data_IF_228550942938
#
_entry.id   IF_228550942938
#
_cell.length_a   1.000
_cell.length_b   1.000
_cell.length_c   1.000
_cell.angle_alpha   90.00
_cell.angle_beta   90.00
_cell.angle_gamma   90.00
#
_symmetry.space_group_name_H-M   'P 1'
#
loop_
_entity.id
_entity.type
_entity.pdbx_description
1 polymer ?
#
# COMPACT_ATOMS: atom_id res chain seq x y z
N UNK A 1 -5.15 19.77 -10.30
CA UNK A 1 -4.97 19.69 -8.86
C UNK A 1 -6.23 19.37 -8.17
N UNK A 2 -7.30 19.89 -8.63
CA UNK A 2 -8.41 20.00 -8.29
C UNK A 2 -8.82 18.95 -7.06
N UNK A 3 -8.63 17.55 -7.13
CA UNK A 3 -9.28 16.91 -6.47
C UNK A 3 -7.81 17.21 -5.13
N UNK A 4 -7.20 17.11 -5.56
CA UNK A 4 -6.06 17.60 -3.83
C UNK A 4 -6.19 19.12 -3.61
N UNK A 5 -6.46 20.06 -4.43
CA UNK A 5 -7.47 21.24 -3.64
C UNK A 5 -9.06 21.11 -3.32
N UNK A 6 -9.74 19.97 -3.17
CA UNK A 6 -10.98 19.81 -2.87
C UNK A 6 -11.25 20.24 -1.21
N UNK A 7 -10.26 20.40 -0.04
CA UNK A 7 -10.35 20.88 0.74
C UNK A 7 -8.76 20.90 1.71
N UNK A 8 -9.26 21.16 2.51
CA UNK A 8 -7.59 21.67 3.97
C UNK A 8 -7.09 19.83 4.00
N UNK A 9 -7.67 19.10 3.70
CA UNK A 9 -7.31 17.73 4.17
C UNK A 9 -6.77 16.99 2.65
N UNK A 10 -7.96 17.33 1.52
CA UNK A 10 -7.22 16.65 0.54
C UNK A 10 -5.80 16.42 0.50
N UNK A 11 -4.82 17.55 0.78
CA UNK A 11 -3.28 17.43 0.63
C UNK A 11 -2.42 16.59 1.15
N UNK A 12 -2.99 16.00 2.28
CA UNK A 12 -2.43 14.96 3.28
C UNK A 12 -3.00 13.61 3.45
N UNK A 13 -2.55 12.97 4.05
CA UNK A 13 -2.51 11.57 3.90
C UNK A 13 -3.25 10.80 5.22
N UNK A 14 -4.41 10.04 4.70
CA UNK A 14 -5.45 9.47 5.47
C UNK A 14 -5.10 7.89 5.92
N UNK A 15 -4.38 7.58 4.90
CA UNK A 15 -4.26 6.17 5.17
C UNK A 15 -2.86 5.45 4.36
N UNK A 16 -2.06 4.36 5.16
CA UNK A 16 -1.15 3.91 4.19
C UNK A 16 -1.49 2.31 4.96
N UNK A 17 -1.15 1.69 3.56
CA UNK A 17 -1.22 0.31 3.16
C UNK A 17 0.02 -0.83 2.49
N UNK A 18 0.14 -2.00 3.08
CA UNK A 18 0.98 -2.75 1.92
C UNK A 18 -0.03 -3.61 1.36
N UNK A 19 0.40 -3.90 0.22
CA UNK A 19 -0.62 -4.69 -0.86
C UNK A 19 0.65 -5.82 -0.97
N UNK A 20 -0.12 -7.47 -1.26
CA UNK A 20 0.62 -8.43 -0.48
C UNK A 20 -0.12 -9.93 -1.43
N UNK A 21 -1.27 -9.84 -1.58
CA UNK A 21 -2.07 -10.72 -1.76
C UNK A 21 -1.58 -11.13 -3.70
N UNK A 22 -0.79 -12.70 -3.47
CA UNK A 22 -0.15 -13.29 -4.45
C UNK A 22 -0.35 -13.37 -5.62
N UNK A 23 -2.06 -13.66 -5.51
CA UNK A 23 -2.41 -13.75 -6.63
C UNK A 23 -2.74 -12.75 -7.71
N UNK A 24 -3.17 -11.37 -6.97
CA UNK A 24 -3.07 -9.90 -7.68
C UNK A 24 -1.47 -9.76 -8.38
N UNK A 25 -1.76 -9.73 -9.66
CA UNK A 25 -0.24 -9.13 -10.14
C UNK A 25 0.12 -8.15 -10.87
N UNK A 26 -1.09 -7.87 -11.56
CA UNK A 26 -1.10 -6.96 -12.61
C UNK A 26 -2.43 -5.62 -12.55
N UNK A 27 -2.06 -4.27 -12.54
CA UNK A 27 -3.14 -3.55 -12.70
C UNK A 27 -4.27 -3.72 -13.39
N UNK A 28 -5.11 -4.17 -12.80
CA UNK A 28 -7.04 -4.70 -12.67
C UNK A 28 -7.84 -2.90 -13.53
N UNK A 29 -7.30 -1.86 -13.17
CA UNK A 29 -8.17 -0.50 -13.51
C UNK A 29 -9.06 -0.54 -12.20
N UNK A 30 -8.99 -1.54 -11.17
CA UNK A 30 -10.29 -1.65 -10.28
C UNK A 30 -9.53 -1.45 -9.07
N UNK A 31 -9.65 -0.10 -7.98
CA UNK A 31 -8.89 0.16 -7.17
C UNK A 31 -9.57 -1.01 -6.02
N UNK A 32 -10.38 -1.83 -5.66
CA UNK A 32 -10.63 -2.91 -4.78
C UNK A 32 -9.67 -4.01 -4.97
N UNK A 33 -9.01 -3.70 -6.58
CA UNK A 33 -8.05 -5.43 -6.44
C UNK A 33 -6.22 -4.64 -6.69
N UNK A 34 -6.40 -3.22 -7.18
CA UNK A 34 -5.18 -3.10 -7.71
C UNK A 34 -4.54 -2.72 -5.66
N UNK A 35 -4.94 -2.15 -5.49
CA UNK A 35 -4.69 -1.84 -3.73
C UNK A 35 -3.90 -2.97 -2.91
N UNK A 36 -4.23 -4.51 -3.30
CA UNK A 36 -4.02 -5.63 -3.33
C UNK A 36 -2.60 -5.96 -3.87
N UNK A 37 -2.70 -5.75 -5.02
CA UNK A 37 -1.64 -6.11 -5.45
C UNK A 37 0.20 -6.87 -4.82
N UNK A 38 0.32 -7.91 -5.28
CA UNK A 38 1.49 -8.43 -4.56
C UNK A 38 2.76 -7.41 -4.70
N UNK A 39 3.51 -6.83 -3.39
CA UNK A 39 4.64 -6.72 -3.49
C UNK A 39 4.45 -4.80 -4.12
N UNK A 40 3.08 -4.44 -3.30
CA UNK A 40 2.30 -3.09 -3.75
C UNK A 40 2.73 -2.44 -2.36
N UNK A 41 2.30 -0.94 -2.22
CA UNK A 41 1.53 0.12 -1.15
C UNK A 41 1.11 0.66 -1.45
N UNK A 42 -0.13 1.65 -0.84
CA UNK A 42 -0.72 2.53 -1.26
C UNK A 42 -0.47 3.63 -0.29
N UNK A 43 -0.50 5.04 -0.49
CA UNK A 43 -1.03 5.91 0.25
C UNK A 43 -2.66 6.76 -0.15
N UNK A 44 -3.20 7.39 0.63
CA UNK A 44 -4.46 7.83 0.41
C UNK A 44 -4.59 9.34 0.89
N UNK A 45 -4.65 10.11 -0.14
CA UNK A 45 -4.68 11.71 0.08
C UNK A 45 -6.01 11.76 0.67
N UNK A 46 -6.73 12.31 2.02
CA UNK A 46 -7.38 12.41 2.14
C UNK A 46 -8.43 11.96 3.92
N UNK A 47 -9.35 11.75 3.94
CA UNK A 47 -9.88 11.29 5.01
C UNK A 47 -9.12 9.94 5.24
N UNK A 48 -8.89 9.91 6.96
CA UNK A 48 -8.76 8.57 7.24
C UNK A 48 -10.06 7.57 7.54
N UNK A 49 -10.04 6.40 7.74
CA UNK A 49 -10.99 5.62 8.57
C UNK A 49 -10.55 6.00 10.32
N UNK A 50 -12.63 5.65 10.57
CA UNK A 50 -12.64 5.55 11.89
C UNK A 50 -11.96 5.07 13.00
N UNK A 51 -11.59 3.16 12.61
CA UNK A 51 -10.95 2.23 13.16
C UNK A 51 -8.92 2.48 12.79
N UNK A 52 -8.57 3.14 12.17
CA UNK A 52 -7.48 3.86 12.43
C UNK A 52 -7.11 5.63 12.33
N UNK A 53 -7.56 5.85 12.47
CA UNK A 53 -8.05 7.41 12.55
C UNK A 53 -6.40 8.32 13.29
N UNK A 54 -5.96 9.35 11.98
CA UNK A 54 -4.68 9.86 12.06
C UNK A 54 -5.21 11.32 12.13
N UNK A 55 -6.33 11.37 12.12
CA UNK A 55 -6.91 12.93 12.49
C UNK A 55 -6.90 13.61 11.44
N UNK A 56 -6.68 13.39 10.22
CA UNK A 56 -7.23 13.85 8.97
C UNK A 56 -8.64 13.53 8.46
N UNK A 57 -9.14 14.85 8.01
CA UNK A 57 -10.73 15.10 7.49
C UNK A 57 -11.00 15.62 6.28
N UNK A 58 -11.00 14.80 5.41
CA UNK A 58 -11.22 15.21 4.38
C UNK A 58 -12.53 14.75 3.87
N UNK A 59 -13.21 15.01 2.61
CA UNK A 59 -13.78 14.81 1.54
C UNK A 59 -13.73 13.61 0.66
N UNK A 60 -12.14 13.77 0.33
CA UNK A 60 -11.67 12.61 -0.57
C UNK A 60 -10.83 11.24 0.28
N UNK A 61 -10.89 10.66 -0.44
CA UNK A 61 -10.42 9.04 0.03
C UNK A 61 -9.68 8.67 -1.46
N UNK A 62 -8.73 9.13 -1.91
CA UNK A 62 -8.17 8.16 -3.41
C UNK A 62 -6.62 7.82 -3.30
N UNK A 63 -6.93 6.45 -3.11
CA UNK A 63 -5.83 5.26 -3.08
C UNK A 63 -4.85 5.60 -4.25
N UNK A 64 -3.75 6.05 -4.22
CA UNK A 64 -2.92 6.13 -4.83
C UNK A 64 -1.34 4.47 -4.73
N UNK A 65 -1.74 3.46 -6.01
CA UNK A 65 -0.89 2.47 -5.84
C UNK A 65 0.51 2.48 -6.40
N UNK A 66 1.17 1.80 -5.67
CA UNK A 66 2.89 1.85 -6.05
C UNK A 66 3.64 0.68 -5.91
N UNK A 67 3.41 -0.25 -7.08
CA UNK A 67 4.12 -1.00 -6.85
C UNK A 67 5.86 -1.16 -6.84
N UNK A 68 6.23 -2.31 -6.12
CA UNK A 68 7.55 -2.04 -5.62
C UNK A 68 8.52 -3.20 -6.13
N UNK A 69 7.76 -3.64 -7.09
CA UNK A 69 8.49 -5.53 -7.53
C UNK A 69 9.72 -4.57 -8.79
N UNK A 70 10.96 -5.60 -8.87
CA UNK A 70 11.54 -4.76 -10.00
C UNK A 70 11.75 -4.65 -11.17
N UNK A 71 10.58 -5.56 -11.71
CA UNK A 71 10.27 -4.60 -13.39
C UNK A 71 8.90 -4.00 -13.19
N UNK A 72 8.59 -3.06 -11.80
CA UNK A 72 8.05 -2.00 -11.65
C UNK A 72 8.75 -0.99 -11.35
N UNK A 73 10.59 -1.20 -11.34
CA UNK A 73 11.36 0.04 -10.54
C UNK A 73 12.04 -0.29 -9.32
N UNK A 74 11.19 -1.71 -8.31
CA UNK A 74 11.58 -1.76 -7.36
C UNK A 74 11.54 -0.84 -6.45
N UNK A 75 11.91 -1.41 -4.88
CA UNK A 75 12.05 0.20 -3.90
C UNK A 75 12.01 -0.78 -2.52
N UNK A 76 12.59 0.04 -1.86
CA UNK A 76 12.52 -0.45 -0.33
C UNK A 76 11.65 0.56 0.78
N UNK A 77 10.49 -0.33 1.81
CA UNK A 77 10.34 0.26 3.01
C UNK A 77 11.07 -0.06 4.07
N UNK A 78 11.36 1.50 4.75
CA UNK A 78 11.53 1.51 6.41
C UNK A 78 10.76 1.53 6.89
N UNK A 79 10.64 1.33 8.25
CA UNK A 79 10.39 1.43 9.51
C UNK A 79 10.99 1.57 10.31
N UNK A 80 11.38 3.21 10.55
CA UNK A 80 12.14 3.37 11.54
C UNK A 80 13.54 3.65 10.53
N UNK A 81 14.59 2.65 11.13
CA UNK A 81 15.46 2.70 10.53
C UNK A 81 15.54 1.04 9.84
N UNK A 82 14.99 0.04 10.04
CA UNK A 82 14.69 -1.18 9.88
C UNK A 82 13.99 -1.65 8.20
N UNK A 83 14.74 -2.25 7.67
CA UNK A 83 14.15 -2.90 6.23
C UNK A 83 13.38 -3.31 6.64
N UNK A 84 12.10 -3.09 6.21
CA UNK A 84 11.03 -3.90 6.57
C UNK A 84 10.39 -4.90 4.97
N UNK A 85 10.48 -4.22 3.74
CA UNK A 85 10.22 -4.99 2.75
C UNK A 85 11.17 -4.14 1.47
N UNK A 86 12.02 -5.14 0.69
CA UNK A 86 12.72 -4.80 -0.41
C UNK A 86 12.12 -5.62 -1.47
N UNK A 87 11.77 -4.68 -2.73
CA UNK A 87 11.32 -5.02 -4.10
C UNK A 87 10.13 -5.77 -3.85
N UNK A 88 9.49 -5.56 -3.08
CA UNK A 88 8.14 -5.93 -2.91
C UNK A 88 7.85 -7.28 -2.03
N UNK A 89 9.48 -7.60 -1.21
CA UNK A 89 9.20 -9.22 -0.28
C UNK A 89 9.55 -8.54 1.14
N UNK A 90 9.02 -9.03 1.87
CA UNK A 90 9.04 -8.67 3.35
C UNK A 90 10.62 -9.41 3.54
N UNK A 91 11.35 -8.94 4.50
CA UNK A 91 12.78 -9.19 5.10
C UNK A 91 12.96 -9.63 6.64
N UNK A 92 12.47 -8.86 6.56
CA UNK A 92 12.76 -9.20 8.99
C UNK A 92 12.15 -10.84 9.13
N UNK A 93 12.67 -11.87 9.37
CA UNK A 93 12.32 -13.28 10.19
C UNK A 93 10.92 -13.36 10.37
N UNK A 94 10.89 -12.30 11.22
CA UNK A 94 9.25 -12.76 11.57
C UNK A 94 7.87 -12.31 10.82
N UNK A 95 8.31 -11.49 9.46
CA UNK A 95 7.43 -10.78 8.56
C UNK A 95 7.62 -11.88 7.33
N UNK A 96 8.78 -12.75 7.08
CA UNK A 96 8.68 -13.53 6.01
C UNK A 96 7.65 -14.38 5.23
N UNK A 97 6.86 -15.42 7.26
CA UNK A 97 5.54 -15.69 6.39
C UNK A 97 4.50 -15.35 5.53
N UNK A 98 5.15 -13.90 5.17
CA UNK A 98 3.57 -13.03 4.62
C UNK A 98 3.76 -12.60 2.98
N UNK A 99 5.13 -13.42 2.75
CA UNK A 99 5.62 -13.93 1.50
C UNK A 99 5.26 -14.67 0.58
N UNK A 100 4.66 -14.15 -0.90
CA UNK A 100 3.88 -15.22 -1.35
C UNK A 100 3.78 -16.75 -1.72
N UNK A 101 5.11 -17.00 -1.13
CA UNK A 101 5.63 -18.76 -1.57
C UNK A 101 4.85 -19.42 -0.27
N UNK A 102 5.02 -18.81 0.89
CA UNK A 102 3.93 -19.01 2.49
C UNK A 102 2.35 -19.01 2.44
N UNK A 103 1.90 -17.98 1.13
CA UNK A 103 0.66 -17.65 1.68
C UNK A 103 -0.12 -18.88 0.51
N UNK A 104 0.22 -19.10 -0.97
CA UNK A 104 -0.03 -19.89 -1.90
C UNK A 104 -0.53 -21.33 -1.62
N UNK A 105 0.58 -21.43 -0.35
CA UNK A 105 0.52 -23.40 0.01
C UNK A 105 -0.65 -23.54 1.17
N UNK A 106 -1.10 -23.14 1.26
CA UNK A 106 -3.03 -23.13 2.09
C UNK A 106 -3.60 -24.17 1.14
N UNK A 107 -3.78 -24.76 0.53
CA UNK A 107 -4.24 -25.79 -0.71
C UNK A 107 -4.32 -26.86 -0.28
#
# INVERSE_FOLDING_TARGET
>A
NEILDSDDGARYIGEFAIGFNPMIKEPMLDILFDEKIAGSFHFTPGQAYEEANNGNKSQVHWDMVSIQRPEWGGGEIYFDNELIRKDGMFVPDDLVVLNPENLLSAG
#
